data_IF_909817754139
#
_entry.id   IF_909817754139
#
_cell.length_a   1.000
_cell.length_b   1.000
_cell.length_c   1.000
_cell.angle_alpha   90.00
_cell.angle_beta   90.00
_cell.angle_gamma   90.00
#
_symmetry.space_group_name_H-M   'P 1'
#
loop_
_entity.id
_entity.type
_entity.pdbx_description
1 polymer ?
#
# COMPACT_ATOMS: atom_id res chain seq x y z
N UNK A 1 -10.45 17.53 2.93
CA UNK A 1 -9.86 17.11 1.34
C UNK A 1 -8.62 16.22 2.51
N UNK A 2 -8.40 14.56 1.84
CA UNK A 2 -7.76 13.74 2.86
C UNK A 2 -6.38 13.25 1.86
N UNK A 3 -6.04 14.39 0.63
CA UNK A 3 -4.97 14.68 -0.14
C UNK A 3 -3.65 13.96 1.05
N UNK A 4 -3.53 14.77 1.87
CA UNK A 4 -2.41 14.49 2.76
C UNK A 4 -1.93 12.87 3.30
N UNK A 5 -3.08 12.32 3.89
CA UNK A 5 -3.19 11.24 3.65
C UNK A 5 -2.89 9.98 2.77
N UNK A 6 -3.51 10.78 1.39
CA UNK A 6 -3.43 9.54 0.51
C UNK A 6 -1.66 9.62 -0.32
N UNK A 7 -1.42 10.98 -0.21
CA UNK A 7 0.18 11.26 -0.75
C UNK A 7 1.39 10.49 0.57
N UNK A 8 0.89 10.10 1.65
CA UNK A 8 1.83 9.63 2.74
C UNK A 8 1.96 8.01 2.46
N UNK A 9 0.33 7.72 1.97
CA UNK A 9 0.08 6.15 2.14
C UNK A 9 0.49 6.23 0.80
N UNK A 10 0.77 6.75 -0.15
CA UNK A 10 1.49 6.40 -1.71
C UNK A 10 2.91 6.68 -1.50
N UNK A 11 3.56 7.42 -0.95
CA UNK A 11 4.68 8.01 -0.82
C UNK A 11 5.35 6.28 0.14
N UNK A 12 4.49 6.15 1.32
CA UNK A 12 4.88 4.70 2.17
C UNK A 12 5.18 3.85 0.92
N UNK A 13 3.73 3.36 0.51
CA UNK A 13 3.68 2.50 -0.87
C UNK A 13 5.08 2.61 -2.10
N UNK A 14 5.36 3.42 -2.29
CA UNK A 14 6.50 3.30 -3.14
C UNK A 14 7.79 3.20 -2.43
N UNK A 15 7.81 3.66 -1.34
CA UNK A 15 8.98 2.91 -0.54
C UNK A 15 9.35 1.72 0.02
N UNK A 16 7.96 0.85 0.25
CA UNK A 16 7.59 -0.65 0.62
C UNK A 16 8.16 -1.35 -0.62
N UNK A 17 7.43 -0.34 -2.12
CA UNK A 17 8.27 -1.07 -3.27
C UNK A 17 9.43 -1.48 -3.34
N UNK A 18 10.13 -0.43 -3.32
CA UNK A 18 11.56 -0.31 -4.06
C UNK A 18 12.39 -0.62 -2.61
N UNK A 19 12.34 -0.23 -1.25
CA UNK A 19 13.00 -1.04 -0.16
C UNK A 19 12.40 -2.23 0.33
N UNK A 20 11.55 -2.90 -0.36
CA UNK A 20 11.28 -4.33 0.08
C UNK A 20 10.86 -4.10 2.19
N UNK A 21 10.71 -2.81 2.47
CA UNK A 21 10.67 -2.61 3.89
C UNK A 21 9.31 -2.12 4.27
N UNK A 22 8.68 -2.60 4.94
CA UNK A 22 7.71 -1.51 5.47
C UNK A 22 7.31 -1.63 6.82
N UNK A 23 7.44 -0.12 7.59
CA UNK A 23 7.17 -0.32 9.01
C UNK A 23 5.75 -0.42 9.23
N UNK A 24 5.18 -0.66 10.40
CA UNK A 24 3.76 -0.89 10.35
C UNK A 24 3.55 -0.06 11.97
N UNK A 25 4.89 -0.34 12.55
CA UNK A 25 4.45 0.14 14.14
C UNK A 25 6.31 0.36 14.47
N UNK A 26 6.25 0.96 15.68
CA UNK A 26 7.61 1.35 16.33
C UNK A 26 8.72 -0.05 16.19
N UNK A 27 7.92 -1.37 16.68
CA UNK A 27 8.15 -2.88 16.57
C UNK A 27 7.94 -3.42 15.86
N UNK A 28 7.03 -2.89 14.88
CA UNK A 28 6.75 -4.48 13.90
C UNK A 28 7.17 -3.76 12.44
N UNK A 29 7.75 -4.47 11.90
CA UNK A 29 8.44 -4.28 9.87
C UNK A 29 8.23 -5.95 9.19
N UNK A 30 7.79 -5.49 7.89
CA UNK A 30 7.58 -6.23 7.36
C UNK A 30 8.33 -5.90 6.40
N UNK A 31 9.02 -7.40 5.67
CA UNK A 31 10.29 -7.08 4.82
C UNK A 31 9.62 -7.97 3.67
N UNK A 32 11.03 -8.32 2.08
CA UNK A 32 11.10 -8.89 1.54
C UNK A 32 9.78 -8.85 0.19
N UNK A 33 9.14 -10.06 -0.10
CA UNK A 33 8.28 -9.63 -1.04
C UNK A 33 6.79 -9.24 -0.56
N UNK A 34 6.45 -9.49 0.29
CA UNK A 34 5.31 -9.04 1.64
C UNK A 34 5.38 -7.56 1.68
N UNK A 35 6.28 -6.54 2.25
CA UNK A 35 6.49 -5.49 2.08
C UNK A 35 6.15 -4.96 0.36
N UNK A 36 6.56 -5.47 -0.23
CA UNK A 36 6.19 -4.90 -1.97
C UNK A 36 4.93 -5.32 -1.91
N UNK A 37 4.46 -6.16 -2.09
CA UNK A 37 2.72 -6.46 -2.28
C UNK A 37 1.75 -5.76 -1.08
N UNK A 38 2.19 -5.33 -0.27
CA UNK A 38 1.55 -4.62 1.11
C UNK A 38 2.03 -2.78 0.32
N UNK A 39 2.67 -2.52 -0.20
CA UNK A 39 3.43 -1.30 -0.93
C UNK A 39 2.32 -0.95 -2.07
N UNK A 40 1.94 -2.07 -3.21
CA UNK A 40 0.92 -1.95 -4.07
C UNK A 40 -0.25 -1.63 -3.79
N UNK A 41 -0.69 -2.24 -2.81
CA UNK A 41 -2.08 -2.03 -1.50
C UNK A 41 -2.33 -0.71 -1.45
N UNK A 42 -1.13 -0.03 -0.92
CA UNK A 42 -1.09 1.53 -0.39
C UNK A 42 -0.94 2.60 -1.64
N UNK A 43 -0.16 2.28 -2.69
CA UNK A 43 -0.52 3.21 -4.41
C UNK A 43 -2.13 3.18 -4.85
N UNK A 44 -2.97 1.70 -4.66
CA UNK A 44 -4.28 1.79 -4.74
C UNK A 44 -4.66 2.65 -4.84
N UNK A 45 -5.23 3.05 -3.76
CA UNK A 45 -6.10 4.57 -3.34
C UNK A 45 -6.01 5.75 -4.41
N UNK A 46 -5.04 6.54 -4.86
CA UNK A 46 -4.95 7.70 -5.77
C UNK A 46 -5.26 7.21 -7.30
N UNK A 47 -4.90 5.76 -7.77
CA UNK A 47 -5.35 5.52 -9.07
C UNK A 47 -7.01 5.16 -8.76
N UNK A 48 -7.55 4.17 -7.93
CA UNK A 48 -9.16 4.11 -7.88
C UNK A 48 -10.07 4.78 -7.64
N UNK A 49 -9.26 6.19 -6.71
CA UNK A 49 -10.41 7.86 -6.79
C UNK A 49 -10.20 8.18 -8.11
N UNK A 50 -9.03 8.61 -8.63
CA UNK A 50 -9.27 8.69 -10.29
C UNK A 50 -9.59 8.07 -10.87
N UNK A 51 -9.88 6.86 -11.37
CA UNK A 51 -10.27 5.92 -12.25
C UNK A 51 -11.75 6.31 -12.17
N UNK A 52 -12.40 6.23 -10.26
CA UNK A 52 -13.61 6.09 -10.38
C UNK A 52 -14.41 7.60 -10.78
N UNK A 53 -13.55 8.47 -10.68
CA UNK A 53 -13.89 9.99 -10.78
C UNK A 53 -14.03 10.34 -12.22
N UNK A 54 -12.97 9.86 -12.98
CA UNK A 54 -12.93 9.61 -14.65
C UNK A 54 -14.31 8.70 -15.39
N UNK A 55 -14.72 7.51 -15.05
CA UNK A 55 -15.88 6.82 -15.17
C UNK A 55 -16.72 7.33 -14.89
N UNK A 56 -17.18 8.13 -13.34
CA UNK A 56 -18.55 9.08 -13.47
C UNK A 56 -18.68 10.11 -14.25
N UNK A 57 -17.45 10.97 -14.40
CA UNK A 57 -17.58 12.33 -15.45
C UNK A 57 -17.87 11.79 -16.82
N UNK A 58 -17.21 10.58 -17.26
CA UNK A 58 -17.36 10.24 -18.47
C UNK A 58 -19.28 9.39 -19.15
N UNK A 59 -19.56 8.59 -17.90
CA UNK A 59 -20.83 8.01 -17.64
C UNK A 59 -22.16 9.22 -18.06
N UNK A 60 -21.38 10.00 -17.14
CA UNK A 60 -22.86 11.14 -16.55
C UNK A 60 -22.88 12.22 -18.03
N UNK A 61 -21.60 12.77 -18.86
CA UNK A 61 -21.42 13.30 -20.07
C UNK A 61 -22.21 12.98 -21.23
N UNK A 62 -22.04 11.16 -20.91
CA UNK A 62 -22.79 10.70 -22.22
C UNK A 62 -24.10 10.21 -22.07
N UNK A 63 -24.68 10.56 -21.18
CA UNK A 63 -26.26 10.35 -20.70
C UNK A 63 -27.02 11.66 -20.63
N UNK A 64 -26.41 12.67 -20.26
CA UNK A 64 -27.01 14.14 -20.34
C UNK A 64 -26.70 14.64 -21.00
N UNK A 65 -26.59 15.05 -22.24
CA UNK A 65 -26.10 15.86 -23.32
C UNK A 65 -24.81 17.02 -23.34
N UNK A 66 -24.18 16.61 -22.14
CA UNK A 66 -23.10 17.67 -21.33
C UNK A 66 -23.37 18.23 -20.90
N UNK A 67 -24.77 18.20 -20.17
CA UNK A 67 -24.82 18.80 -18.53
C UNK A 67 -23.89 18.13 -17.38
N UNK A 68 -23.43 19.14 -17.10
CA UNK A 68 -22.47 18.72 -15.86
C UNK A 68 -22.97 18.88 -14.69
N UNK A 69 -23.39 17.78 -14.35
CA UNK A 69 -24.19 17.45 -12.69
C UNK A 69 -23.34 17.47 -11.49
N UNK A 70 -23.29 18.27 -10.86
CA UNK A 70 -22.45 18.13 -9.45
C UNK A 70 -22.56 16.95 -9.42
N UNK A 71 -21.57 16.10 -8.76
CA UNK A 71 -21.58 15.03 -8.08
C UNK A 71 -21.47 14.77 -6.45
N UNK A 72 -22.84 14.39 -6.04
CA UNK A 72 -23.10 14.57 -4.73
C UNK A 72 -21.83 14.05 -3.75
N UNK A 73 -21.21 15.83 -3.34
CA UNK A 73 -19.93 15.37 -2.60
C UNK A 73 -19.96 14.62 -1.46
N UNK A 74 -21.05 14.41 -0.59
CA UNK A 74 -21.19 12.96 0.29
C UNK A 74 -20.81 11.67 -0.63
N UNK A 75 -21.26 11.28 -1.38
CA UNK A 75 -21.11 10.46 -2.08
C UNK A 75 -19.25 10.07 -2.08
N UNK A 76 -18.99 11.17 -3.13
CA UNK A 76 -17.20 11.26 -3.27
C UNK A 76 -16.44 11.00 -1.86
N UNK A 77 -16.96 12.19 -0.66
CA UNK A 77 -16.04 11.94 0.55
C UNK A 77 -16.03 9.97 0.88
N UNK A 78 -17.42 9.95 1.08
CA UNK A 78 -17.65 8.53 1.62
C UNK A 78 -16.62 7.42 0.84
N UNK A 79 -16.40 7.93 -0.67
CA UNK A 79 -15.66 6.62 -1.45
C UNK A 79 -14.06 7.03 -1.12
N UNK A 80 -13.85 7.86 -1.17
CA UNK A 80 -12.18 8.44 -0.71
C UNK A 80 -11.76 7.74 1.00
N UNK A 81 -12.43 7.95 2.17
CA UNK A 81 -12.50 8.10 3.08
C UNK A 81 -13.06 5.63 3.55
N UNK A 82 -13.75 5.48 2.73
CA UNK A 82 -13.53 3.90 2.70
C UNK A 82 -12.79 3.33 2.04
N UNK A 83 -12.01 3.91 0.95
CA UNK A 83 -10.77 3.43 -0.05
C UNK A 83 -9.83 3.22 1.15
N UNK A 84 -9.45 4.37 1.59
CA UNK A 84 -8.29 4.62 2.74
C UNK A 84 -8.98 3.65 3.89
N UNK A 85 -9.82 3.67 4.81
CA UNK A 85 -9.91 2.88 5.52
C UNK A 85 -9.95 1.42 5.26
N UNK A 86 -10.19 0.90 3.94
CA UNK A 86 -9.95 -0.48 3.85
C UNK A 86 -9.32 -0.58 3.15
N UNK A 87 -8.23 0.00 2.64
CA UNK A 87 -6.80 -0.02 2.28
C UNK A 87 -5.61 -0.02 3.56
N UNK A 88 -5.97 0.82 4.33
CA UNK A 88 -5.22 0.92 5.71
C UNK A 88 -5.21 -0.16 6.65
N UNK A 89 -6.91 -0.61 6.86
CA UNK A 89 -7.06 -1.79 7.49
C UNK A 89 -6.69 -3.39 7.13
N UNK A 90 -6.66 -3.40 5.73
CA UNK A 90 -6.11 -4.82 4.99
C UNK A 90 -4.48 -4.50 4.97
N UNK A 91 -3.54 -3.53 4.62
CA UNK A 91 -2.56 -3.77 4.90
C UNK A 91 -2.15 -3.66 6.62
N UNK A 92 -2.96 -3.37 7.39
CA UNK A 92 -2.46 -3.64 8.80
C UNK A 92 -2.52 -4.87 9.21
N UNK A 93 -3.36 -5.48 8.74
CA UNK A 93 -3.98 -6.82 8.95
C UNK A 93 -3.21 -7.72 8.26
N UNK A 94 -3.02 -7.97 7.41
CA UNK A 94 -1.89 -8.58 6.44
C UNK A 94 -0.33 -8.19 6.84
N UNK A 95 -0.78 -6.87 7.25
CA UNK A 95 0.63 -6.29 7.70
C UNK A 95 1.43 -7.36 9.01
N UNK A 96 0.67 -7.66 9.74
CA UNK A 96 0.68 -8.21 11.09
C UNK A 96 0.95 -9.51 11.12
N UNK A 97 0.04 -9.85 10.26
CA UNK A 97 0.32 -11.46 9.87
C UNK A 97 1.76 -11.70 9.08
N UNK A 98 2.88 -10.89 8.22
CA UNK A 98 3.92 -11.13 7.82
C UNK A 98 4.23 -10.61 8.79
N UNK A 99 3.88 -9.53 9.40
CA UNK A 99 5.58 -9.25 10.33
C UNK A 99 6.98 -9.78 11.27
N UNK A 100 7.86 -9.58 11.14
CA UNK A 100 8.70 -9.94 11.89
C UNK A 100 9.01 -9.10 12.91
N UNK A 101 9.66 -9.43 14.47
CA UNK A 101 9.52 -8.60 15.68
C UNK A 101 10.57 -7.69 15.41
N UNK A 102 10.88 -6.14 14.97
CA UNK A 102 12.12 -5.43 15.14
C UNK A 102 13.05 -5.73 16.24
N UNK A 103 14.06 -6.61 15.84
CA UNK A 103 15.25 -6.89 16.84
C UNK A 103 15.43 -8.59 17.08
N UNK A 104 15.22 -9.14 16.37
CA UNK A 104 15.76 -10.77 15.37
C UNK A 104 16.72 -10.68 14.94
N UNK A 105 17.52 -10.61 15.85
CA UNK A 105 19.87 -10.52 14.84
C UNK A 105 19.38 -11.73 13.74
N UNK A 106 18.91 -11.26 12.47
CA UNK A 106 19.42 -12.65 11.34
C UNK A 106 20.79 -13.55 11.64
N UNK A 107 20.00 -14.27 11.83
CA UNK A 107 21.23 -15.34 12.71
C UNK A 107 22.89 -15.73 11.39
N UNK A 108 23.64 -14.77 11.51
CA UNK A 108 24.53 -15.27 10.25
C UNK A 108 24.67 -16.37 9.67
N UNK A 109 24.34 -16.39 8.44
CA UNK A 109 24.51 -17.29 7.59
C UNK A 109 25.34 -18.07 8.25
N UNK A 110 25.39 -19.46 8.51
CA UNK A 110 26.82 -19.64 9.06
C UNK A 110 27.80 -19.97 7.48
N UNK A 111 28.70 -19.69 7.69
CA UNK A 111 29.39 -18.85 6.29
C UNK A 111 30.03 -20.08 5.91
N UNK A 112 29.53 -21.10 5.19
CA UNK A 112 30.30 -21.85 4.09
C UNK A 112 31.51 -22.40 5.14
N UNK A 113 32.19 -22.68 5.77
CA UNK A 113 32.98 -22.78 6.41
C UNK A 113 33.66 -24.61 6.59
N UNK A 114 32.81 -25.32 5.92
CA UNK A 114 32.74 -26.53 6.18
C UNK A 114 33.33 -27.35 4.38
N UNK A 115 33.55 -26.45 3.42
CA UNK A 115 33.80 -26.42 2.06
C UNK A 115 35.33 -26.17 2.06
N UNK A 116 36.03 -25.78 2.96
CA UNK A 116 37.38 -25.54 2.88
C UNK A 116 38.27 -26.67 3.63
N UNK A 117 37.18 -27.04 4.55
CA UNK A 117 38.04 -28.37 5.30
C UNK A 117 38.32 -29.89 4.58
N UNK A 118 37.64 -30.21 3.45
CA UNK A 118 37.30 -31.24 2.76
C UNK A 118 38.42 -31.50 1.53
N UNK A 119 39.03 -30.72 1.53
CA UNK A 119 40.20 -30.61 0.21
C UNK A 119 41.80 -30.02 0.46
N UNK A 120 42.02 -30.91 1.97
CA UNK A 120 43.38 -31.00 2.01
C UNK A 120 43.84 -32.76 2.18
#
# INVERSE_FOLDING_TARGET
MIIGVEIAMFIMGLIAIFKGHLSLSRTIVVEGIAARLLGLVLLAPVPLVFTVALIWTVVINLNNNGVVQEAPRGQMIALEVGTLVVCGAFVYVFGRMCATTKGEPKRPKPARRELAEESE
#
